data_IF_277045341900
#
_entry.id   IF_277045341900
#
_cell.length_a   1.000
_cell.length_b   1.000
_cell.length_c   1.000
_cell.angle_alpha   90.00
_cell.angle_beta   90.00
_cell.angle_gamma   90.00
#
_symmetry.space_group_name_H-M   'P 1'
#
loop_
_entity.id
_entity.type
_entity.pdbx_description
1 polymer ?
#
# COMPACT_ATOMS: atom_id res chain seq x y z
N UNK A 1 -21.97 6.72 -5.37
CA UNK A 1 -20.49 6.83 -4.79
C UNK A 1 -20.30 6.09 -3.26
N UNK A 2 -19.91 4.48 -3.78
CA UNK A 2 -19.53 3.97 -2.52
C UNK A 2 -17.94 4.36 -2.09
N UNK A 3 -17.56 3.34 -0.51
CA UNK A 3 -16.59 3.75 0.16
C UNK A 3 -15.62 2.63 -0.75
N UNK A 4 -16.39 1.59 -1.33
CA UNK A 4 -15.41 0.74 -2.41
C UNK A 4 -14.85 1.20 -3.87
N UNK A 5 -15.86 1.98 -4.68
CA UNK A 5 -15.70 2.44 -5.79
C UNK A 5 -14.21 3.33 -5.26
N UNK A 6 -14.04 3.98 -4.53
CA UNK A 6 -13.29 4.98 -4.42
C UNK A 6 -11.90 4.70 -4.25
N UNK A 7 -12.05 3.72 -3.01
CA UNK A 7 -10.67 3.15 -2.75
C UNK A 7 -10.14 2.00 -4.14
N UNK A 8 -10.82 1.53 -5.26
CA UNK A 8 -10.70 0.72 -6.30
C UNK A 8 -10.00 1.71 -7.21
N UNK A 9 -10.86 3.09 -7.21
CA UNK A 9 -10.19 4.21 -8.34
C UNK A 9 -8.30 4.62 -7.91
N UNK A 10 -7.98 4.43 -6.30
CA UNK A 10 -7.00 4.70 -5.76
C UNK A 10 -5.84 3.89 -6.45
N UNK A 11 -6.38 2.47 -5.56
CA UNK A 11 -5.63 1.46 -6.33
C UNK A 11 -5.12 1.09 -7.42
N UNK A 12 -6.02 1.46 -8.40
CA UNK A 12 -5.97 1.41 -9.66
C UNK A 12 -4.90 2.90 -10.41
N UNK A 13 -5.31 3.91 -9.72
CA UNK A 13 -4.12 4.91 -9.69
C UNK A 13 -2.66 4.63 -9.47
N UNK A 14 -2.52 4.05 -8.15
CA UNK A 14 -1.44 3.57 -7.88
C UNK A 14 -0.57 2.88 -8.87
N UNK A 15 -1.52 1.54 -8.88
CA UNK A 15 -1.12 0.06 -10.28
C UNK A 15 -0.31 0.74 -11.03
N UNK A 16 -0.86 2.07 -11.85
CA UNK A 16 -0.57 2.72 -12.94
C UNK A 16 0.91 3.00 -12.53
N UNK A 17 0.86 4.24 -11.61
CA UNK A 17 2.25 4.56 -11.25
C UNK A 17 3.27 3.56 -11.37
N UNK A 18 3.28 2.84 -9.99
CA UNK A 18 3.81 1.69 -9.94
C UNK A 18 4.28 0.93 -11.63
N UNK A 19 3.62 0.44 -12.30
CA UNK A 19 4.08 0.34 -13.73
C UNK A 19 4.69 0.84 -14.60
N UNK A 20 4.32 2.45 -14.40
CA UNK A 20 4.78 3.19 -15.39
C UNK A 20 6.24 3.78 -14.78
N UNK A 21 6.51 3.98 -13.65
CA UNK A 21 7.97 4.11 -12.56
C UNK A 21 8.48 3.70 -11.94
N UNK A 22 7.84 2.41 -10.98
CA UNK A 22 9.01 1.99 -10.34
C UNK A 22 8.32 0.31 -10.36
N UNK A 23 8.28 -0.44 -11.79
CA UNK A 23 7.63 -1.55 -12.19
C UNK A 23 8.40 -2.94 -10.86
N UNK A 24 9.22 -2.49 -10.35
CA UNK A 24 10.17 -2.95 -9.42
C UNK A 24 10.08 -3.74 -7.94
N UNK A 25 8.90 -2.76 -7.97
CA UNK A 25 8.10 -2.54 -6.80
C UNK A 25 7.12 -3.47 -6.78
N UNK A 26 6.99 -4.18 -6.28
CA UNK A 26 5.58 -5.97 -5.84
C UNK A 26 4.27 -5.25 -5.84
N UNK A 27 3.49 -5.30 -6.71
CA UNK A 27 2.24 -5.15 -6.56
C UNK A 27 1.93 -5.70 -5.46
N UNK A 28 1.46 -6.76 -4.68
CA UNK A 28 1.14 -6.85 -3.50
C UNK A 28 1.80 -5.80 -2.48
N UNK A 29 2.61 -5.45 -2.10
CA UNK A 29 3.15 -4.39 -1.01
C UNK A 29 2.09 -3.41 -1.23
N UNK A 30 2.11 -2.67 -2.68
CA UNK A 30 1.42 -1.79 -2.79
C UNK A 30 -0.13 -1.87 -2.51
N UNK A 31 -0.62 -3.11 -2.50
CA UNK A 31 -1.89 -3.38 -2.11
C UNK A 31 -2.06 -4.08 -0.47
N UNK A 32 -0.86 -4.33 0.31
CA UNK A 32 -0.96 -4.25 1.56
C UNK A 32 -0.70 -2.94 2.22
N UNK A 33 0.13 -2.17 1.87
CA UNK A 33 0.32 -0.69 1.88
C UNK A 33 -1.16 -0.29 2.36
N UNK A 34 -2.18 0.01 1.13
CA UNK A 34 -3.81 0.35 0.67
C UNK A 34 -4.52 -0.32 1.97
N UNK A 35 -4.32 -1.79 2.52
CA UNK A 35 -5.39 -2.18 2.85
C UNK A 35 -4.80 -1.62 4.17
N UNK A 36 -3.62 -1.61 5.01
CA UNK A 36 -3.51 -0.97 5.84
C UNK A 36 -3.77 0.47 7.07
N UNK A 37 -3.84 1.79 5.22
CA UNK A 37 -4.17 2.75 5.41
C UNK A 37 -5.40 2.45 5.78
N UNK A 38 -6.45 1.82 4.52
CA UNK A 38 -7.71 1.71 4.38
C UNK A 38 -8.34 1.58 6.30
N UNK A 39 -7.74 0.04 6.60
CA UNK A 39 -8.20 -0.47 7.84
C UNK A 39 -8.22 0.45 8.85
N UNK A 40 -7.25 1.66 9.43
CA UNK A 40 -6.41 2.49 10.38
C UNK A 40 -7.02 3.92 9.88
N UNK A 41 -8.07 4.18 8.96
CA UNK A 41 -8.29 5.19 8.74
C UNK A 41 -8.59 6.28 9.63
N UNK A 42 -9.33 5.53 10.80
CA UNK A 42 -10.06 6.43 12.19
C UNK A 42 -8.43 6.36 13.28
N UNK A 43 -7.25 6.16 13.05
CA UNK A 43 -6.35 6.16 13.48
C UNK A 43 -5.11 6.47 12.49
N UNK A 44 -4.38 7.40 12.24
CA UNK A 44 -3.64 7.78 11.00
C UNK A 44 -1.97 8.01 11.54
N UNK A 45 -1.99 7.47 13.15
CA UNK A 45 -0.69 7.46 13.92
C UNK A 45 0.23 5.78 14.10
N UNK A 46 -1.00 4.91 13.71
CA UNK A 46 -1.08 3.10 13.87
C UNK A 46 -1.17 2.79 12.41
N UNK A 47 -1.91 3.59 11.60
CA UNK A 47 -1.80 3.41 9.95
C UNK A 47 -0.07 3.58 9.85
N UNK A 48 0.47 4.62 9.72
CA UNK A 48 1.59 5.15 9.91
C UNK A 48 2.72 3.74 10.25
N UNK A 49 2.61 3.67 11.63
CA UNK A 49 3.28 2.61 12.41
C UNK A 49 3.55 1.29 11.69
N UNK A 50 2.21 0.43 10.93
CA UNK A 50 1.96 -0.56 10.39
C UNK A 50 2.56 -0.25 9.10
N UNK A 51 2.04 0.57 7.91
CA UNK A 51 3.13 0.72 6.93
C UNK A 51 4.76 0.49 6.66
N UNK A 52 5.24 1.31 7.83
CA UNK A 52 6.53 1.31 7.83
C UNK A 52 7.00 -0.03 8.34
N UNK A 53 6.35 -0.72 9.03
CA UNK A 53 6.54 -2.19 9.50
C UNK A 53 6.56 -2.96 8.52
N UNK A 54 5.35 -2.78 7.37
CA UNK A 54 5.36 -3.98 6.30
C UNK A 54 5.92 -3.63 5.51
N UNK A 55 6.82 -2.38 5.37
CA UNK A 55 7.82 -2.20 4.69
C UNK A 55 9.33 -2.53 4.91
N UNK A 56 9.49 -2.48 6.67
CA UNK A 56 10.78 -2.76 6.91
C UNK A 56 10.92 -4.80 7.04
N UNK A 57 9.49 -4.95 6.72
CA UNK A 57 9.52 -6.67 6.57
C UNK A 57 9.81 -6.87 5.22
N UNK A 58 9.65 -6.45 4.17
CA UNK A 58 10.10 -6.37 2.62
C UNK A 58 11.24 -6.48 2.09
N UNK A 59 12.09 -5.35 2.94
CA UNK A 59 13.07 -4.95 3.14
C UNK A 59 13.98 -5.82 3.25
N UNK A 60 13.75 -6.32 4.77
CA UNK A 60 14.19 -7.60 5.45
C UNK A 60 14.32 -8.75 4.73
N UNK A 61 13.25 -9.27 4.05
CA UNK A 61 12.78 -10.44 3.16
C UNK A 61 13.88 -10.13 1.79
N UNK A 62 14.35 -9.15 1.20
CA UNK A 62 14.72 -9.16 -0.18
C UNK A 62 16.23 -8.69 -0.03
N UNK A 63 17.06 -8.51 1.47
CA UNK A 63 18.21 -8.72 1.33
C UNK A 63 19.19 -10.29 1.68
N UNK A 64 18.05 -11.15 1.09
CA UNK A 64 18.66 -13.01 1.83
C UNK A 64 18.84 -13.43 0.28
#
# INVERSE_FOLDING_TARGET
>A
MTKSSNLNELRNALEKIRQENYPEIPQELIEELLTIEYENQDDRVEAAKKVLKAIDEYLAETEL
#
